data_IF_775902553020
#
_entry.id   IF_775902553020
#
_cell.length_a   1.000
_cell.length_b   1.000
_cell.length_c   1.000
_cell.angle_alpha   90.00
_cell.angle_beta   90.00
_cell.angle_gamma   90.00
#
_symmetry.space_group_name_H-M   'P 1'
#
loop_
_entity.id
_entity.type
_entity.pdbx_description
1 polymer ?
#
# COMPACT_ATOMS: atom_id res chain seq x y z
N UNK A 1 -40.13 7.69 -24.28
CA UNK A 1 -41.35 6.39 -24.09
C UNK A 1 -40.45 6.03 -22.66
N UNK A 2 -41.17 6.32 -21.67
CA UNK A 2 -41.17 5.95 -20.12
C UNK A 2 -41.50 4.75 -19.96
N UNK A 3 -40.95 3.50 -19.66
CA UNK A 3 -41.42 2.22 -19.42
C UNK A 3 -40.06 1.99 -17.91
N UNK A 4 -40.67 0.81 -16.60
CA UNK A 4 -40.48 1.28 -15.33
C UNK A 4 -39.87 0.34 -14.64
N UNK A 5 -39.54 0.68 -13.03
CA UNK A 5 -39.87 -0.12 -12.14
C UNK A 5 -39.46 -1.58 -12.09
N UNK A 6 -38.24 -1.87 -11.60
CA UNK A 6 -38.40 -3.56 -10.72
C UNK A 6 -37.27 -3.11 -9.85
N UNK A 7 -37.58 -3.11 -8.57
CA UNK A 7 -38.40 -3.77 -7.66
C UNK A 7 -37.32 -4.98 -6.72
N UNK A 8 -36.25 -4.41 -5.99
CA UNK A 8 -36.43 -5.58 -4.53
C UNK A 8 -35.66 -7.17 -4.90
N UNK A 9 -34.72 -6.99 -4.15
CA UNK A 9 -34.05 -8.26 -2.89
C UNK A 9 -33.20 -7.83 -1.88
N UNK A 10 -33.67 -7.76 -1.18
CA UNK A 10 -33.17 -7.24 0.25
C UNK A 10 -32.75 -8.89 1.06
N UNK A 11 -31.26 -8.93 1.51
CA UNK A 11 -31.03 -10.22 2.05
C UNK A 11 -30.50 -9.80 3.58
N UNK A 12 -31.09 -9.25 4.69
CA UNK A 12 -30.54 -9.29 6.00
C UNK A 12 -30.44 -10.96 6.32
N UNK A 13 -29.06 -10.75 6.47
CA UNK A 13 -28.63 -11.91 7.42
C UNK A 13 -28.41 -11.46 8.86
N UNK A 14 -29.20 -12.10 9.60
CA UNK A 14 -29.54 -11.87 11.19
C UNK A 14 -29.15 -12.57 11.67
N UNK A 15 -27.85 -12.76 12.93
CA UNK A 15 -27.81 -13.76 14.19
C UNK A 15 -26.24 -14.22 13.81
N UNK A 16 -25.76 -14.49 14.75
CA UNK A 16 -25.76 -14.44 16.65
C UNK A 16 -25.02 -14.31 17.27
N UNK A 17 -25.18 -13.82 18.28
CA UNK A 17 -24.35 -13.48 19.82
C UNK A 17 -24.19 -14.79 20.29
N UNK A 18 -23.08 -15.13 20.18
CA UNK A 18 -22.89 -15.91 21.63
C UNK A 18 -21.07 -15.44 22.33
N UNK A 19 -21.68 -14.70 23.73
CA UNK A 19 -20.47 -14.50 24.57
C UNK A 19 -20.54 -15.92 25.61
N UNK A 20 -19.47 -16.06 26.25
CA UNK A 20 -19.18 -17.12 27.38
C UNK A 20 -17.87 -17.09 27.68
N UNK A 21 -17.72 -16.79 29.07
CA UNK A 21 -16.33 -16.90 29.79
C UNK A 21 -16.39 -18.34 30.63
N UNK A 22 -16.09 -18.80 30.83
CA UNK A 22 -15.74 -20.15 31.84
C UNK A 22 -15.19 -21.19 31.30
N UNK A 23 -14.05 -22.44 32.01
CA UNK A 23 -14.71 -22.09 33.45
C UNK A 23 -13.35 -22.07 34.32
N UNK A 24 -13.86 -22.00 35.68
CA UNK A 24 -13.19 -22.29 37.04
C UNK A 24 -12.36 -23.98 36.64
N UNK A 25 -11.09 -23.99 37.47
CA UNK A 25 -10.90 -25.00 38.66
C UNK A 25 -9.42 -25.58 38.91
N UNK A 26 -9.48 -25.14 39.91
CA UNK A 26 -8.11 -25.11 41.21
C UNK A 26 -7.35 -26.33 40.78
N UNK A 27 -6.13 -26.77 40.50
CA UNK A 27 -5.46 -27.58 40.60
C UNK A 27 -3.91 -28.01 40.20
N UNK A 28 -3.12 -28.42 41.60
CA UNK A 28 -1.68 -27.97 41.55
C UNK A 28 -0.90 -29.28 40.98
N UNK A 29 0.19 -28.89 40.60
CA UNK A 29 1.65 -29.34 40.04
C UNK A 29 1.88 -30.61 39.10
N UNK A 30 2.25 -30.08 37.89
CA UNK A 30 3.77 -30.56 38.05
C UNK A 30 3.78 -29.93 36.82
N UNK A 31 5.38 -29.96 36.92
CA UNK A 31 6.65 -29.00 36.31
C UNK A 31 6.70 -30.20 34.30
N UNK A 32 6.26 -29.20 33.47
CA UNK A 32 7.32 -29.28 32.46
C UNK A 32 7.90 -28.02 31.86
N UNK A 33 9.08 -27.71 32.18
CA UNK A 33 9.78 -26.56 31.80
C UNK A 33 10.47 -26.85 30.01
N UNK A 34 9.34 -26.37 30.05
CA UNK A 34 9.67 -26.23 28.10
C UNK A 34 9.92 -24.28 28.53
N UNK A 35 11.22 -23.83 28.72
CA UNK A 35 11.54 -22.21 28.60
C UNK A 35 11.83 -22.51 26.48
N UNK A 36 10.04 -22.22 25.78
CA UNK A 36 9.92 -21.76 25.06
C UNK A 36 9.66 -20.39 25.23
N UNK A 37 10.48 -19.62 25.19
CA UNK A 37 10.64 -17.92 25.83
C UNK A 37 9.58 -17.20 24.53
N UNK A 38 8.85 -16.66 25.05
CA UNK A 38 7.23 -15.90 24.73
C UNK A 38 8.37 -14.55 24.32
N UNK A 39 9.19 -14.71 23.41
CA UNK A 39 9.28 -13.62 22.26
C UNK A 39 7.91 -12.40 22.28
N UNK A 40 7.61 -11.82 22.80
CA UNK A 40 6.54 -10.81 22.45
C UNK A 40 6.89 -10.55 20.78
N UNK A 41 5.82 -10.24 19.94
CA UNK A 41 6.28 -10.15 18.64
C UNK A 41 5.90 -8.54 18.72
N UNK A 42 5.62 -8.19 19.67
CA UNK A 42 5.12 -6.59 19.87
C UNK A 42 6.13 -5.70 19.91
N UNK A 43 6.22 -5.17 18.95
CA UNK A 43 7.57 -4.09 18.41
C UNK A 43 8.69 -4.80 17.23
N UNK A 44 8.20 -4.75 16.12
CA UNK A 44 9.36 -5.06 14.80
C UNK A 44 8.78 -3.61 14.51
N UNK A 45 8.51 -2.78 14.69
CA UNK A 45 7.95 -1.23 14.16
C UNK A 45 9.02 -0.23 13.92
N UNK A 46 9.97 -0.60 13.98
CA UNK A 46 11.09 0.31 14.23
C UNK A 46 12.43 0.61 13.56
N UNK A 47 13.16 0.85 12.93
CA UNK A 47 14.54 0.89 12.62
C UNK A 47 15.59 0.08 11.95
N UNK A 48 14.92 -0.65 10.55
CA UNK A 48 16.11 -0.91 9.43
C UNK A 48 15.36 0.30 8.73
N UNK A 49 15.39 1.28 8.70
CA UNK A 49 15.38 2.54 8.04
C UNK A 49 16.55 2.55 7.35
N UNK A 50 16.39 1.93 6.17
CA UNK A 50 17.03 2.02 4.71
C UNK A 50 15.97 2.91 3.98
N UNK A 51 16.13 4.10 3.76
CA UNK A 51 15.49 4.66 2.99
C UNK A 51 16.39 4.60 1.38
N UNK A 52 15.83 3.31 0.76
CA UNK A 52 15.86 2.97 -0.49
C UNK A 52 15.87 4.11 -1.55
N UNK A 53 15.05 5.16 -1.50
CA UNK A 53 14.30 5.84 -2.25
C UNK A 53 14.32 7.26 -2.12
N UNK A 54 15.55 8.10 -1.64
CA UNK A 54 15.78 9.34 -2.19
C UNK A 54 16.01 9.10 -3.65
N UNK A 55 14.90 9.16 -4.23
CA UNK A 55 14.73 8.91 -5.92
C UNK A 55 14.70 10.56 -6.32
N UNK A 56 16.29 10.49 -6.99
CA UNK A 56 16.62 12.13 -7.77
C UNK A 56 15.61 11.69 -9.33
N UNK A 57 14.33 11.92 -9.36
CA UNK A 57 14.03 12.07 -10.46
C UNK A 57 14.29 12.63 -11.45
N UNK A 58 14.77 13.43 -11.17
CA UNK A 58 15.86 13.87 -12.10
C UNK A 58 16.63 13.03 -13.01
N UNK A 59 17.26 11.76 -12.32
CA UNK A 59 17.95 10.77 -13.08
C UNK A 59 17.45 9.59 -12.97
N UNK A 60 16.09 9.42 -12.93
CA UNK A 60 15.72 7.86 -13.10
C UNK A 60 13.63 7.92 -13.73
N UNK A 61 13.60 7.40 -14.12
CA UNK A 61 11.98 7.28 -14.79
C UNK A 61 10.66 7.15 -13.64
N UNK A 62 9.83 7.54 -13.01
CA UNK A 62 9.22 7.46 -12.55
C UNK A 62 8.05 6.23 -12.57
N UNK A 63 7.99 5.76 -13.50
CA UNK A 63 7.08 4.69 -14.34
C UNK A 63 7.61 3.51 -14.07
N UNK A 64 9.06 3.40 -14.76
CA UNK A 64 9.81 1.93 -15.04
C UNK A 64 11.06 2.17 -14.10
N UNK A 65 11.75 3.19 -13.32
CA UNK A 65 12.25 3.17 -12.57
C UNK A 65 13.82 3.41 -13.07
N UNK A 66 13.71 3.37 -14.89
CA UNK A 66 15.23 3.45 -15.63
C UNK A 66 15.90 4.44 -15.57
N UNK A 67 17.29 4.16 -15.99
CA UNK A 67 18.29 5.99 -15.31
C UNK A 67 17.90 6.56 -16.89
N UNK A 68 17.82 7.57 -16.76
CA UNK A 68 17.44 8.91 -17.81
C UNK A 68 18.64 9.29 -18.19
N UNK A 69 19.15 8.33 -19.10
CA UNK A 69 20.93 8.47 -20.03
C UNK A 69 21.07 9.65 -20.88
N UNK A 70 19.95 10.21 -21.67
CA UNK A 70 20.20 11.72 -22.27
C UNK A 70 19.31 11.07 -23.44
N UNK A 71 19.09 10.43 -24.15
CA UNK A 71 18.10 10.53 -25.32
C UNK A 71 16.68 9.91 -25.25
N UNK A 72 15.99 10.93 -25.44
CA UNK A 72 14.80 10.93 -25.58
C UNK A 72 14.04 10.77 -24.23
N UNK A 73 14.84 11.09 -22.86
CA UNK A 73 14.40 11.67 -21.87
C UNK A 73 13.85 13.06 -21.49
N UNK A 74 12.58 12.95 -20.73
CA UNK A 74 12.27 14.33 -19.99
C UNK A 74 11.92 14.74 -19.30
N UNK A 75 12.17 16.08 -19.03
CA UNK A 75 11.97 15.98 -17.19
C UNK A 75 10.87 17.20 -16.87
N UNK A 76 9.81 17.21 -16.24
CA UNK A 76 9.41 18.03 -16.35
C UNK A 76 9.07 18.88 -14.28
N UNK A 77 8.30 19.70 -14.43
CA UNK A 77 7.93 19.91 -12.94
C UNK A 77 6.12 19.07 -13.30
N UNK A 78 5.30 18.55 -12.01
CA UNK A 78 4.32 17.55 -11.63
C UNK A 78 3.40 19.38 -12.56
N UNK A 79 2.53 18.88 -12.74
CA UNK A 79 1.12 19.82 -13.64
C UNK A 79 0.10 20.17 -12.49
N UNK A 80 0.08 19.17 -11.46
CA UNK A 80 -0.98 19.44 -10.43
C UNK A 80 -0.18 19.79 -9.14
N UNK A 81 0.81 20.25 -8.78
CA UNK A 81 1.35 20.47 -7.73
C UNK A 81 2.79 21.24 -7.46
N UNK A 82 3.52 21.59 -8.72
CA UNK A 82 4.75 21.99 -9.10
C UNK A 82 5.80 22.05 -8.17
N UNK A 83 5.49 20.95 -7.32
CA UNK A 83 6.75 20.73 -6.22
C UNK A 83 8.07 19.21 -6.68
N UNK A 84 7.49 18.71 -7.39
CA UNK A 84 8.29 17.18 -7.42
C UNK A 84 8.24 17.97 -9.40
N UNK A 85 9.76 17.58 -9.41
CA UNK A 85 10.42 17.35 -11.06
C UNK A 85 10.19 15.56 -11.37
N UNK A 86 9.50 15.49 -12.19
CA UNK A 86 8.55 14.18 -12.87
C UNK A 86 10.00 14.11 -13.70
N UNK A 87 10.99 12.62 -13.91
CA UNK A 87 11.38 12.42 -15.09
C UNK A 87 10.84 10.92 -15.52
N UNK A 88 10.57 11.18 -17.04
CA UNK A 88 10.05 9.93 -18.03
C UNK A 88 11.14 9.71 -18.80
N UNK A 89 11.25 8.18 -19.43
CA UNK A 89 12.15 7.62 -20.57
C UNK A 89 11.07 7.68 -21.95
N UNK A 90 11.71 7.51 -23.38
CA UNK A 90 11.05 7.73 -24.44
C UNK A 90 9.87 6.53 -24.31
N UNK A 91 10.90 5.15 -23.99
CA UNK A 91 9.53 4.15 -23.75
C UNK A 91 8.18 4.22 -22.75
N UNK A 92 8.32 4.73 -21.81
CA UNK A 92 7.03 5.05 -21.14
C UNK A 92 6.45 5.94 -21.69
N UNK A 93 6.66 7.24 -22.19
CA UNK A 93 6.02 8.23 -23.20
C UNK A 93 5.28 7.59 -23.85
N UNK A 94 6.17 6.84 -24.99
CA UNK A 94 5.63 6.29 -26.31
C UNK A 94 4.59 5.41 -25.71
N UNK A 95 4.50 4.61 -24.49
CA UNK A 95 3.46 3.31 -24.33
C UNK A 95 2.50 3.49 -22.97
N UNK A 96 2.35 5.64 -22.96
CA UNK A 96 1.27 5.66 -22.60
C UNK A 96 1.23 5.47 -20.89
N UNK A 97 2.36 4.77 -20.29
CA UNK A 97 2.19 4.49 -19.19
C UNK A 97 2.03 5.37 -17.95
N UNK A 98 1.31 5.19 -17.33
CA UNK A 98 0.63 6.29 -15.95
C UNK A 98 2.01 6.18 -15.14
N UNK A 99 2.14 7.91 -14.51
CA UNK A 99 3.16 7.59 -14.15
C UNK A 99 2.33 8.21 -12.46
N UNK A 100 2.86 7.94 -11.19
CA UNK A 100 1.92 8.74 -10.15
C UNK A 100 3.34 10.47 -9.67
N UNK A 101 2.82 11.34 -9.63
CA UNK A 101 3.15 12.36 -8.16
C UNK A 101 3.39 11.40 -7.25
N UNK A 102 4.30 11.63 -6.66
CA UNK A 102 4.92 11.09 -4.66
C UNK A 102 4.38 12.33 -4.10
N UNK A 103 3.99 13.24 -3.77
CA UNK A 103 3.82 14.47 -3.66
C UNK A 103 2.19 14.47 -3.37
N UNK A 104 1.54 14.85 -4.78
CA UNK A 104 0.11 15.26 -4.66
C UNK A 104 -0.52 13.64 -5.24
N UNK A 105 -0.18 12.31 -5.29
CA UNK A 105 -0.68 11.32 -5.69
C UNK A 105 -1.37 11.34 -7.36
N UNK A 106 -1.03 12.62 -8.26
CA UNK A 106 -1.24 12.90 -8.90
C UNK A 106 -1.41 11.72 -10.55
N UNK A 107 -1.65 11.23 -10.87
CA UNK A 107 -1.95 9.77 -12.03
C UNK A 107 -2.14 10.53 -13.49
N UNK A 108 -0.83 11.01 -14.42
CA UNK A 108 -0.67 11.21 -15.83
C UNK A 108 -0.61 9.69 -16.30
N UNK A 109 -0.44 9.92 -18.11
CA UNK A 109 0.11 9.10 -18.82
C UNK A 109 1.06 9.37 -18.99
#
# INVERSE_FOLDING_TARGET
>A
MRLPSESGARIKVSGGRTSGPGPTSSGSAQLFQDANENRPVHNVLYAASIPRTVIRAETRCTSCGAVLAGKGTTVFLCPSCGKTRIGRCARCRDQSVAYRCPTCSFMGP
#
